data_IF_654276099107
#
_entry.id   IF_654276099107
#
_cell.length_a   1.000
_cell.length_b   1.000
_cell.length_c   1.000
_cell.angle_alpha   90.00
_cell.angle_beta   90.00
_cell.angle_gamma   90.00
#
_symmetry.space_group_name_H-M   'P 1'
#
loop_
_entity.id
_entity.type
_entity.pdbx_description
1 polymer ?
#
# COMPACT_ATOMS: atom_id res chain seq x y z
N UNK A 1 -1.75 2.38 -11.25
CA UNK A 1 -2.53 1.42 -10.30
C UNK A 1 -3.46 2.46 -9.52
N UNK A 2 -4.79 1.96 -8.92
CA UNK A 2 -5.46 2.64 -7.98
C UNK A 2 -5.88 1.91 -7.09
N UNK A 3 -5.76 2.14 -5.49
CA UNK A 3 -6.41 1.40 -4.53
C UNK A 3 -7.57 1.70 -3.97
N UNK A 4 -8.45 0.73 -3.85
CA UNK A 4 -9.93 1.16 -3.29
C UNK A 4 -9.88 0.92 -2.07
N UNK A 5 -9.48 0.08 -0.95
CA UNK A 5 -9.44 -0.21 0.34
C UNK A 5 -8.37 -0.92 0.41
N UNK A 6 -7.60 -0.51 1.83
CA UNK A 6 -6.34 -0.55 2.63
C UNK A 6 -6.40 -0.71 3.90
N UNK A 7 -5.66 -1.86 4.19
CA UNK A 7 -5.42 -1.95 5.55
C UNK A 7 -3.92 -2.48 5.65
N UNK A 8 -3.43 -1.75 6.52
CA UNK A 8 -2.15 -1.91 7.24
C UNK A 8 -1.79 -2.45 8.60
N UNK A 9 -0.88 -3.42 8.57
CA UNK A 9 -0.27 -3.82 9.89
C UNK A 9 1.47 -3.84 9.95
N UNK A 10 1.71 -3.81 11.02
CA UNK A 10 3.41 -3.59 11.28
C UNK A 10 3.09 -4.19 12.40
N UNK A 11 3.82 -5.34 12.84
CA UNK A 11 4.18 -6.38 13.73
C UNK A 11 5.25 -5.47 14.57
N UNK A 12 5.89 -5.12 14.15
CA UNK A 12 7.41 -4.37 14.56
C UNK A 12 7.24 -3.60 15.81
N UNK A 13 6.37 -2.71 15.03
CA UNK A 13 6.16 -1.62 16.02
C UNK A 13 4.33 -1.51 16.23
N UNK A 14 3.58 -2.33 16.28
CA UNK A 14 2.49 -2.65 16.47
C UNK A 14 1.86 -1.70 16.06
N UNK A 15 1.94 -1.30 14.75
CA UNK A 15 1.14 -0.55 14.68
C UNK A 15 -0.12 -0.76 13.30
N UNK A 16 -1.15 -0.40 13.48
CA UNK A 16 -2.42 -0.75 12.60
C UNK A 16 -3.44 0.53 11.96
N UNK A 17 -3.08 0.69 10.41
CA UNK A 17 -4.37 0.92 9.94
C UNK A 17 -5.40 0.29 10.20
N UNK A 18 -6.70 0.88 10.47
CA UNK A 18 -8.10 -0.05 10.43
C UNK A 18 -8.38 -0.02 8.87
N UNK A 19 -9.17 -1.13 8.27
CA UNK A 19 -9.30 -0.99 6.69
C UNK A 19 -10.13 0.44 6.95
N UNK A 20 -9.56 1.42 5.44
CA UNK A 20 -10.61 2.31 5.08
C UNK A 20 -10.33 2.45 3.53
N UNK A 21 -11.48 2.63 3.22
CA UNK A 21 -11.63 3.16 1.59
C UNK A 21 -10.99 4.61 1.12
N UNK A 22 -10.89 4.34 -0.11
CA UNK A 22 -9.98 5.67 -0.43
C UNK A 22 -11.33 6.24 -1.58
N UNK A 23 -11.58 7.70 -1.02
CA UNK A 23 -11.99 8.89 -1.74
C UNK A 23 -11.43 8.74 -3.21
N UNK A 24 -12.76 8.79 -4.61
CA UNK A 24 -12.16 8.85 -6.14
C UNK A 24 -11.14 10.06 -6.14
N UNK A 25 -10.98 11.11 -5.63
CA UNK A 25 -10.27 12.14 -5.76
C UNK A 25 -9.03 11.99 -4.75
N UNK A 26 -8.77 12.67 -3.45
CA UNK A 26 -7.76 13.31 -2.78
C UNK A 26 -8.81 12.73 -1.14
N UNK A 27 -7.46 11.94 -0.71
CA UNK A 27 -7.33 11.48 1.01
C UNK A 27 -6.60 12.21 1.76
N UNK A 28 -6.64 12.30 3.10
CA UNK A 28 -5.27 13.03 3.84
C UNK A 28 -4.90 12.13 5.01
N UNK A 29 -3.71 11.75 5.16
CA UNK A 29 -3.33 11.23 5.77
C UNK A 29 -2.51 11.74 7.36
N UNK A 30 -3.61 11.59 8.60
CA UNK A 30 -3.35 13.30 9.75
C UNK A 30 -2.83 12.16 10.92
N UNK A 31 -2.53 12.57 11.34
CA UNK A 31 -2.06 11.70 13.22
C UNK A 31 -1.40 12.95 13.46
N UNK A 32 -0.64 12.41 15.23
CA UNK A 32 0.35 13.04 15.99
C UNK A 32 1.41 12.65 15.49
N UNK A 33 2.63 13.06 15.28
CA UNK A 33 4.30 12.31 15.22
C UNK A 33 4.47 11.55 15.74
N UNK A 34 5.03 10.79 15.14
CA UNK A 34 5.57 9.43 15.54
C UNK A 34 5.01 8.41 15.40
N UNK A 35 3.52 8.40 15.15
CA UNK A 35 2.34 7.26 14.63
C UNK A 35 3.06 6.36 13.70
N UNK A 36 3.49 6.98 12.38
CA UNK A 36 4.43 5.88 11.67
C UNK A 36 3.71 6.13 9.99
N UNK A 37 3.20 7.68 9.76
CA UNK A 37 2.77 8.11 8.81
C UNK A 37 3.60 8.19 7.45
N UNK A 38 5.15 7.93 7.75
CA UNK A 38 6.14 7.91 6.60
C UNK A 38 5.96 6.18 5.98
N UNK A 39 5.95 5.66 7.68
CA UNK A 39 6.09 4.02 6.95
C UNK A 39 4.79 3.65 6.01
N UNK A 40 3.27 3.99 7.04
CA UNK A 40 2.50 3.67 5.76
C UNK A 40 2.47 4.17 4.43
N UNK A 41 2.96 5.45 4.01
CA UNK A 41 3.19 6.03 2.39
C UNK A 41 4.39 5.01 1.91
N UNK A 42 5.29 4.38 2.82
CA UNK A 42 6.49 3.92 2.55
C UNK A 42 5.61 2.22 1.59
N UNK A 43 5.23 1.80 2.52
CA UNK A 43 4.51 0.61 2.26
C UNK A 43 3.43 0.91 1.10
N UNK A 44 2.43 1.97 0.97
CA UNK A 44 2.01 2.03 -0.77
C UNK A 44 2.66 2.13 -1.53
N UNK A 45 3.89 2.93 -1.80
CA UNK A 45 5.00 3.03 -2.77
C UNK A 45 5.75 1.72 -2.99
N UNK A 46 5.69 0.79 -2.02
CA UNK A 46 6.05 -0.08 -2.14
C UNK A 46 5.43 -1.48 -3.26
N UNK A 47 3.79 -0.99 -2.33
CA UNK A 47 2.70 -2.11 -3.36
C UNK A 47 2.90 -1.50 -4.82
N UNK A 48 3.11 -0.14 -4.86
CA UNK A 48 2.84 -0.31 -6.11
C UNK A 48 4.05 -0.24 -7.19
N UNK A 49 5.09 -0.08 -6.76
CA UNK A 49 6.46 -0.70 -7.32
C UNK A 49 5.98 -2.09 -7.62
N UNK A 50 6.14 -2.78 -6.82
CA UNK A 50 5.80 -4.47 -6.81
C UNK A 50 4.60 -4.75 -8.08
N UNK A 51 3.27 -4.00 -7.55
CA UNK A 51 2.37 -4.33 -9.04
C UNK A 51 2.77 -3.42 -10.39
N UNK A 52 3.79 -3.21 -10.29
CA UNK A 52 4.42 -2.16 -11.54
C UNK A 52 5.95 -3.35 -12.05
N UNK A 53 5.55 -4.38 -11.06
CA UNK A 53 6.56 -5.39 -12.16
C UNK A 53 8.25 -5.11 -11.08
N UNK A 54 8.08 -4.18 -9.93
CA UNK A 54 9.38 -3.81 -9.72
C UNK A 54 9.97 -5.27 -8.83
N UNK A 55 11.01 -5.71 -9.08
CA UNK A 55 11.54 -5.86 -7.90
C UNK A 55 12.21 -5.57 -6.44
N UNK A 56 11.69 -6.46 -5.55
CA UNK A 56 11.57 -6.20 -3.78
C UNK A 56 12.11 -7.04 -3.27
N UNK A 57 13.73 -6.88 -2.53
CA UNK A 57 14.51 -7.93 -2.32
C UNK A 57 14.47 -8.83 -2.60
N UNK A 58 14.72 -8.84 -3.77
CA UNK A 58 15.03 -10.13 -5.10
C UNK A 58 13.47 -11.06 -5.35
N UNK A 59 12.54 -10.27 -4.87
CA UNK A 59 11.03 -11.05 -5.32
C UNK A 59 10.41 -10.08 -6.14
N UNK A 60 10.38 -10.22 -7.25
CA UNK A 60 9.65 -9.85 -8.52
C UNK A 60 7.98 -10.51 -8.73
N UNK A 61 7.10 -9.69 -9.01
CA UNK A 61 5.44 -10.41 -9.13
C UNK A 61 5.09 -9.69 -10.15
N UNK A 62 5.10 -10.38 -11.25
CA UNK A 62 4.19 -10.91 -12.09
C UNK A 62 2.94 -10.60 -12.58
N UNK A 63 2.22 -9.27 -13.28
CA UNK A 63 0.95 -9.57 -13.68
C UNK A 63 0.92 -10.30 -14.88
N UNK A 64 -0.43 -11.51 -14.42
CA UNK A 64 -0.70 -11.97 -15.61
C UNK A 64 -2.11 -10.97 -15.94
N UNK A 65 -2.34 -10.42 -17.64
CA UNK A 65 -3.94 -10.34 -17.80
C UNK A 65 -4.18 -11.47 -18.54
N UNK A 66 -4.96 -12.02 -17.23
CA UNK A 66 -6.42 -13.52 -17.92
C UNK A 66 -6.73 -12.31 -18.92
N UNK A 67 -6.88 -13.45 -19.89
CA UNK A 67 -7.91 -12.82 -21.79
C UNK A 67 -9.22 -13.06 -21.41
N UNK A 68 -9.64 -12.78 -20.55
CA UNK A 68 -11.16 -12.95 -20.86
C UNK A 68 -11.55 -12.43 -22.38
N UNK A 69 -11.84 -13.44 -23.20
CA UNK A 69 -12.56 -14.14 -24.31
C UNK A 69 -13.76 -12.34 -24.64
#
# INVERSE_FOLDING_TARGET
>A
MKIHKLEYKDHKYERKLEKVSFLPSINLLVGVSGVGKTEILKAIRRLKRIANGASLNGVEINKFKDHTP
#
